data_IF_093395378356
#
_entry.id   IF_093395378356
#
_cell.length_a   1.000
_cell.length_b   1.000
_cell.length_c   1.000
_cell.angle_alpha   90.00
_cell.angle_beta   90.00
_cell.angle_gamma   90.00
#
_symmetry.space_group_name_H-M   'P 1'
#
loop_
_entity.id
_entity.type
_entity.pdbx_description
1 polymer ?
#
# COMPACT_ATOMS: atom_id res chain seq x y z
N UNK A 1 -61.64 -15.23 9.43
CA UNK A 1 -60.38 -15.57 8.50
C UNK A 1 -59.54 -14.70 8.63
N UNK A 2 -58.28 -15.21 9.02
CA UNK A 2 -57.02 -14.59 9.19
C UNK A 2 -56.17 -13.99 8.18
N UNK A 3 -55.39 -12.85 8.31
CA UNK A 3 -54.88 -11.89 7.80
C UNK A 3 -53.70 -12.30 7.14
N UNK A 4 -53.21 -12.14 6.06
CA UNK A 4 -52.31 -12.16 5.28
C UNK A 4 -51.04 -11.23 5.77
N UNK A 5 -49.88 -11.63 6.25
CA UNK A 5 -48.76 -11.39 6.30
C UNK A 5 -47.99 -11.69 5.57
N UNK A 6 -47.61 -10.19 4.50
CA UNK A 6 -46.35 -10.56 3.19
C UNK A 6 -45.51 -10.49 4.13
N UNK A 7 -44.51 -11.48 4.16
CA UNK A 7 -43.38 -11.99 4.30
C UNK A 7 -42.27 -11.49 3.27
N UNK A 8 -41.37 -10.83 2.76
CA UNK A 8 -40.42 -10.38 2.30
C UNK A 8 -39.23 -11.35 2.20
N UNK A 9 -39.44 -12.14 1.25
CA UNK A 9 -38.48 -12.61 1.48
C UNK A 9 -36.81 -12.98 0.73
N UNK A 10 -36.31 -12.18 1.58
CA UNK A 10 -34.52 -12.79 0.83
C UNK A 10 -34.60 -13.76 -0.13
N UNK A 11 -34.30 -13.59 -1.07
CA UNK A 11 -33.75 -14.46 -2.36
C UNK A 11 -32.59 -14.69 -2.52
N UNK A 12 -31.97 -15.36 -1.37
CA UNK A 12 -30.65 -16.13 -1.46
C UNK A 12 -30.61 -17.23 -2.05
N UNK A 13 -30.24 -16.63 -3.72
CA UNK A 13 -30.04 -17.45 -4.66
C UNK A 13 -29.24 -18.87 -4.25
N UNK A 14 -29.48 -19.78 -3.67
CA UNK A 14 -28.20 -20.86 -3.51
C UNK A 14 -27.99 -21.67 -4.49
N UNK A 15 -27.25 -21.53 -5.92
CA UNK A 15 -26.48 -22.67 -6.17
C UNK A 15 -25.21 -22.51 -6.32
N UNK A 16 -25.39 -23.82 -6.07
CA UNK A 16 -23.72 -24.84 -5.77
C UNK A 16 -22.71 -24.17 -4.99
N UNK A 17 -23.47 -23.89 -3.00
CA UNK A 17 -22.20 -24.08 -2.19
C UNK A 17 -21.15 -22.97 -2.44
N UNK A 18 -21.27 -21.76 -2.91
CA UNK A 18 -20.51 -20.29 -3.13
C UNK A 18 -21.62 -19.28 -2.51
N UNK A 19 -21.95 -18.58 -1.44
CA UNK A 19 -22.80 -17.84 -1.39
C UNK A 19 -21.83 -16.63 -2.44
N UNK A 20 -22.53 -16.26 -3.50
CA UNK A 20 -21.64 -15.29 -4.43
C UNK A 20 -22.58 -13.73 -3.45
N UNK A 21 -22.10 -12.83 -2.83
CA UNK A 21 -22.56 -11.54 -2.66
C UNK A 21 -23.63 -11.52 -3.71
N UNK A 22 -24.71 -10.48 -2.96
CA UNK A 22 -25.42 -9.89 -4.18
C UNK A 22 -24.92 -9.12 -4.88
N UNK A 23 -24.73 -8.46 -6.07
CA UNK A 23 -24.01 -7.71 -6.75
C UNK A 23 -24.37 -6.03 -5.82
N UNK A 24 -25.48 -5.94 -4.82
CA UNK A 24 -26.11 -4.64 -4.35
C UNK A 24 -25.33 -4.86 -3.28
N UNK A 25 -25.46 -5.71 -2.54
CA UNK A 25 -23.99 -5.97 -1.46
C UNK A 25 -22.87 -5.35 -1.46
N UNK A 26 -22.13 -5.87 -2.64
CA UNK A 26 -20.37 -5.69 -3.88
C UNK A 26 -21.18 -3.99 -3.85
N UNK A 27 -21.96 -3.77 -4.02
CA UNK A 27 -21.89 -2.12 -4.84
C UNK A 27 -21.83 -0.88 -3.40
N UNK A 28 -22.83 -1.62 -2.18
CA UNK A 28 -22.63 -0.76 -1.19
C UNK A 28 -20.96 -1.00 -0.62
N UNK A 29 -20.59 -2.32 -0.77
CA UNK A 29 -19.04 -2.34 0.29
C UNK A 29 -18.20 -1.80 -0.88
N UNK A 30 -17.96 -1.45 -2.09
CA UNK A 30 -17.26 -0.43 -2.83
C UNK A 30 -17.32 1.32 -2.90
N UNK A 31 -18.65 1.07 -2.42
CA UNK A 31 -19.48 2.52 -2.17
C UNK A 31 -18.50 3.12 -0.71
N UNK A 32 -18.62 1.89 0.61
CA UNK A 32 -18.28 2.47 1.31
C UNK A 32 -16.44 2.62 1.58
N UNK A 33 -15.77 1.80 0.74
CA UNK A 33 -14.32 2.31 0.58
C UNK A 33 -14.38 3.53 -0.20
N UNK A 34 -14.98 3.73 -0.97
CA UNK A 34 -14.77 4.73 -1.80
C UNK A 34 -14.86 6.34 -0.78
N UNK A 35 -15.82 6.17 0.09
CA UNK A 35 -16.49 7.32 0.85
C UNK A 35 -15.13 7.06 1.96
N UNK A 36 -14.46 6.48 2.29
CA UNK A 36 -13.64 6.15 3.57
C UNK A 36 -12.04 6.56 3.04
N UNK A 37 -11.95 6.02 1.63
CA UNK A 37 -10.78 7.14 1.11
C UNK A 37 -10.86 8.37 0.73
N UNK A 38 -11.70 8.81 0.81
CA UNK A 38 -12.11 10.15 0.28
C UNK A 38 -11.95 10.84 1.16
N UNK A 39 -12.64 10.49 2.42
CA UNK A 39 -12.49 10.97 3.83
C UNK A 39 -11.15 11.09 4.44
N UNK A 40 -10.60 10.35 4.38
CA UNK A 40 -9.07 9.69 4.41
C UNK A 40 -8.18 10.90 3.79
N UNK A 41 -8.22 11.09 2.53
CA UNK A 41 -7.22 12.00 2.14
C UNK A 41 -7.83 13.41 2.30
N UNK A 42 -9.09 13.80 2.43
CA UNK A 42 -9.16 15.20 2.94
C UNK A 42 -8.45 15.44 4.86
N UNK A 43 -8.33 14.43 5.53
CA UNK A 43 -7.74 14.48 7.00
C UNK A 43 -6.07 14.32 6.62
N UNK A 44 -6.14 13.70 5.45
CA UNK A 44 -4.57 13.17 5.90
C UNK A 44 -3.38 14.77 4.94
N UNK A 45 -2.17 15.01 5.89
CA UNK A 45 -1.42 16.22 5.73
C UNK A 45 -1.14 15.92 4.13
N UNK A 46 -0.34 17.21 3.36
CA UNK A 46 0.34 17.14 2.41
C UNK A 46 1.42 16.37 3.06
N UNK A 47 1.61 15.80 1.44
CA UNK A 47 2.63 14.47 2.11
C UNK A 47 4.64 15.41 2.16
N UNK A 48 4.66 16.75 1.56
CA UNK A 48 6.15 17.02 1.78
C UNK A 48 6.42 17.38 3.06
N UNK A 49 5.57 17.10 4.22
CA UNK A 49 5.83 17.26 5.51
C UNK A 49 6.64 15.96 6.16
N UNK A 50 6.21 15.29 5.05
CA UNK A 50 7.06 13.51 5.61
C UNK A 50 7.76 13.53 4.43
N UNK A 51 7.83 13.70 3.72
CA UNK A 51 8.99 13.55 2.14
C UNK A 51 10.23 14.33 2.83
N UNK A 52 10.01 15.03 3.37
CA UNK A 52 11.43 16.38 3.66
C UNK A 52 11.83 15.65 5.02
N UNK A 53 11.13 14.75 5.88
CA UNK A 53 11.89 13.63 6.78
C UNK A 53 11.95 12.61 6.88
N UNK A 54 11.98 12.29 5.38
CA UNK A 54 12.84 10.90 4.93
C UNK A 54 13.78 11.19 3.94
N UNK A 55 14.57 9.49 3.59
CA UNK A 55 15.66 10.04 2.54
C UNK A 55 15.05 9.55 1.04
N UNK A 56 15.56 10.19 -0.15
CA UNK A 56 15.09 10.02 -1.46
C UNK A 56 15.81 8.21 -1.37
N UNK A 57 15.24 8.40 -2.58
CA UNK A 57 15.49 6.74 -2.83
C UNK A 57 16.34 6.30 -3.84
N UNK A 58 17.47 5.27 -3.44
CA UNK A 58 18.52 5.30 -4.22
C UNK A 58 17.81 5.00 -5.77
N UNK A 59 18.68 5.38 -7.39
CA UNK A 59 18.45 5.87 -8.39
C UNK A 59 18.38 4.38 -8.74
N UNK A 60 19.33 3.74 -8.28
CA UNK A 60 19.80 2.08 -9.03
C UNK A 60 19.95 1.19 -7.54
N UNK A 61 19.74 -0.05 -7.31
CA UNK A 61 20.15 -0.88 -6.45
C UNK A 61 21.01 -1.75 -7.26
N UNK A 62 21.67 -2.99 -6.67
CA UNK A 62 22.84 -3.59 -7.00
C UNK A 62 21.45 -4.96 -7.50
N UNK A 63 21.96 -5.48 -9.07
CA UNK A 63 21.18 -6.41 -9.12
C UNK A 63 20.73 -7.49 -8.70
N UNK A 64 21.84 -8.02 -7.57
CA UNK A 64 21.69 -9.15 -6.93
C UNK A 64 20.55 -9.05 -5.43
N UNK A 65 20.63 -7.77 -5.65
CA UNK A 65 19.28 -7.60 -4.14
C UNK A 65 19.46 -7.92 -3.11
N UNK A 66 20.80 -7.74 -2.66
CA UNK A 66 21.24 -7.80 -1.12
C UNK A 66 20.34 -7.67 -0.11
N UNK A 67 20.23 -8.38 0.76
CA UNK A 67 19.11 -8.14 2.06
C UNK A 67 19.29 -6.65 2.83
N UNK A 68 20.29 -6.13 2.66
CA UNK A 68 20.38 -4.65 3.37
C UNK A 68 22.03 -4.75 2.13
N UNK A 69 21.49 -3.19 1.60
CA UNK A 69 22.83 -2.67 1.17
C UNK A 69 23.01 -1.16 1.97
N UNK A 70 24.14 -0.83 1.84
CA UNK A 70 24.90 0.59 2.34
C UNK A 70 24.98 1.49 1.06
N UNK A 71 24.41 2.34 0.66
CA UNK A 71 24.41 3.41 -0.05
C UNK A 71 25.75 4.69 -0.93
N UNK A 72 26.65 3.76 0.68
CA UNK A 72 27.61 5.64 1.09
C UNK A 72 27.22 5.77 2.14
N UNK A 73 26.01 6.05 2.65
CA UNK A 73 26.21 7.11 4.20
C UNK A 73 24.53 6.15 4.82
N UNK A 74 23.87 5.41 4.68
CA UNK A 74 22.78 4.65 5.32
C UNK A 74 22.36 3.54 4.97
N UNK A 75 21.90 2.53 5.47
CA UNK A 75 21.73 1.05 5.52
C UNK A 75 20.18 1.05 4.47
N UNK A 76 19.84 0.96 3.76
CA UNK A 76 18.27 0.19 3.15
C UNK A 76 18.19 -0.81 4.02
N UNK A 77 16.91 -1.51 4.26
CA UNK A 77 16.47 -3.12 4.39
C UNK A 77 15.66 -3.59 3.16
N UNK A 78 15.82 -4.51 2.99
CA UNK A 78 14.83 -5.48 2.31
C UNK A 78 13.46 -5.01 2.72
N UNK A 79 12.38 -4.74 1.81
CA UNK A 79 11.05 -5.42 2.22
C UNK A 79 10.76 -6.58 2.51
N UNK A 80 10.39 -7.37 3.30
CA UNK A 80 10.21 -8.73 3.98
C UNK A 80 8.40 -8.87 2.85
N UNK A 81 7.82 -7.83 2.33
CA UNK A 81 6.90 -8.11 1.86
C UNK A 81 6.83 -8.04 0.24
N UNK A 82 8.36 -7.56 -0.39
CA UNK A 82 8.51 -7.14 -1.67
C UNK A 82 10.23 -7.95 -1.59
N UNK A 83 10.31 -9.06 -1.65
CA UNK A 83 11.55 -9.21 -1.46
C UNK A 83 11.68 -10.19 -2.98
N UNK A 84 12.99 -9.01 -3.46
CA UNK A 84 13.15 -10.04 -4.92
C UNK A 84 13.23 -11.31 -5.00
N UNK A 85 13.80 -11.80 -4.00
CA UNK A 85 14.21 -13.46 -3.27
C UNK A 85 13.43 -14.16 -3.65
N UNK A 86 12.05 -13.96 -3.21
CA UNK A 86 10.45 -14.72 -2.95
C UNK A 86 9.76 -14.09 -4.72
N UNK A 87 9.87 -13.77 -5.10
CA UNK A 87 9.46 -13.48 -6.45
C UNK A 87 8.81 -14.61 -7.13
N UNK A 88 7.50 -14.76 -8.07
CA UNK A 88 6.88 -14.21 -8.31
C UNK A 88 5.97 -13.43 -7.33
N UNK A 89 5.44 -14.44 -6.35
CA UNK A 89 4.29 -14.12 -5.07
C UNK A 89 4.58 -13.32 -4.43
N UNK A 90 5.42 -12.43 -4.20
CA UNK A 90 5.65 -10.99 -2.80
C UNK A 90 5.37 -9.83 -3.71
N UNK A 91 4.91 -8.82 -2.99
CA UNK A 91 4.57 -7.36 -3.86
C UNK A 91 3.39 -7.17 -3.81
N UNK A 92 2.29 -7.74 -2.74
CA UNK A 92 1.08 -7.53 -3.35
C UNK A 92 0.43 -6.11 -3.30
N UNK A 93 0.99 -5.09 -2.47
CA UNK A 93 1.05 -3.33 -2.32
C UNK A 93 1.80 -2.91 -3.65
N UNK A 94 2.72 -3.31 -4.11
CA UNK A 94 3.29 -3.03 -5.17
C UNK A 94 3.79 -3.65 -6.24
N UNK A 95 2.34 -4.01 -6.90
CA UNK A 95 2.24 -5.25 -7.80
C UNK A 95 3.03 -4.20 -9.31
N UNK A 96 3.90 -5.71 -9.70
CA UNK A 96 4.64 -4.72 -10.43
C UNK A 96 6.27 -4.92 -10.37
N UNK A 97 6.57 -4.48 -8.81
CA UNK A 97 7.94 -4.38 -8.65
C UNK A 97 8.80 -5.89 -8.92
N UNK A 98 10.06 -5.83 -8.84
CA UNK A 98 10.33 -6.81 -8.17
C UNK A 98 10.91 -7.19 -7.36
N UNK A 99 11.80 -5.63 -6.29
CA UNK A 99 12.14 -5.93 -4.68
C UNK A 99 11.98 -4.53 -4.47
N UNK A 100 11.62 -4.51 -3.17
CA UNK A 100 11.37 -3.26 -2.58
C UNK A 100 12.75 -2.78 -1.55
N UNK A 101 12.71 -1.59 -0.69
CA UNK A 101 13.30 -1.58 0.40
C UNK A 101 13.42 -0.62 1.27
N UNK A 102 13.01 -0.63 2.33
CA UNK A 102 12.68 -0.06 3.51
C UNK A 102 13.55 1.31 4.22
N UNK A 103 13.35 2.26 4.44
CA UNK A 103 14.40 3.58 5.23
C UNK A 103 13.21 4.04 6.05
N UNK A 104 13.89 4.42 7.43
CA UNK A 104 13.55 5.21 8.84
C UNK A 104 14.75 5.90 9.32
N UNK A 105 14.81 7.37 9.33
CA UNK A 105 15.49 8.06 10.28
C UNK A 105 15.73 7.05 11.95
N UNK A 106 13.92 6.85 12.18
CA UNK A 106 14.49 6.42 13.73
C UNK A 106 13.41 5.36 13.35
N UNK A 107 12.93 5.18 14.86
CA UNK A 107 12.20 3.58 14.98
C UNK A 107 10.37 3.87 14.95
N UNK A 108 10.20 5.10 14.99
CA UNK A 108 8.93 5.66 14.94
C UNK A 108 8.87 6.40 13.52
N UNK A 109 7.63 7.15 13.00
CA UNK A 109 7.83 8.23 12.00
C UNK A 109 8.04 8.02 10.44
N UNK A 110 7.93 9.53 10.04
CA UNK A 110 7.86 8.67 8.47
C UNK A 110 8.75 7.26 7.69
N UNK A 111 8.69 6.96 7.30
CA UNK A 111 9.47 5.85 6.06
C UNK A 111 9.79 6.40 4.87
N UNK A 112 10.90 5.90 3.84
CA UNK A 112 10.46 5.50 2.63
C UNK A 112 10.98 3.47 2.00
N UNK A 113 9.89 3.63 1.61
CA UNK A 113 9.81 2.54 0.79
C UNK A 113 9.73 2.83 -0.94
N UNK A 114 11.19 1.85 -1.34
CA UNK A 114 11.77 2.63 -2.50
C UNK A 114 11.22 1.07 -3.63
N UNK A 115 10.73 0.93 -4.50
CA UNK A 115 10.53 -0.15 -5.09
C UNK A 115 11.42 -0.16 -6.47
N UNK A 116 11.92 -1.31 -6.94
CA UNK A 116 12.84 -1.61 -8.09
C UNK A 116 12.28 -2.28 -9.02
N UNK A 117 12.84 -2.43 -10.74
CA UNK A 117 12.20 -3.22 -11.82
C UNK A 117 13.09 -4.40 -11.23
N UNK A 118 13.29 -5.55 -12.29
CA UNK A 118 14.04 -6.34 -12.78
C UNK A 118 15.79 -6.10 -12.64
N UNK A 119 15.96 -5.15 -13.49
CA UNK A 119 17.40 -4.51 -13.49
C UNK A 119 17.83 -3.47 -12.24
N UNK A 120 16.92 -3.25 -11.52
CA UNK A 120 17.68 -3.09 -10.18
C UNK A 120 17.33 -0.70 -10.37
N UNK A 121 16.15 -0.58 -11.38
CA UNK A 121 16.57 0.28 -11.19
C UNK A 121 14.53 1.04 -10.82
N UNK A 122 15.18 2.46 -9.76
CA UNK A 122 14.02 2.95 -9.41
C UNK A 122 12.67 3.00 -10.06
N UNK A 123 11.48 2.56 -9.64
CA UNK A 123 10.41 2.91 -10.43
C UNK A 123 9.62 3.94 -9.35
N UNK A 124 9.20 4.79 -10.86
CA UNK A 124 8.12 6.01 -10.18
C UNK A 124 6.43 5.97 -10.71
N UNK A 125 6.22 5.16 -11.27
CA UNK A 125 4.97 4.51 -11.50
C UNK A 125 3.94 3.79 -10.85
N UNK A 126 3.40 4.49 -9.59
CA UNK A 126 2.37 3.50 -8.72
C UNK A 126 1.54 2.32 -9.09
N UNK A 127 1.45 2.96 -10.39
CA UNK A 127 0.25 1.76 -11.09
C UNK A 127 1.24 0.70 -11.65
N UNK A 128 2.54 0.97 -11.50
CA UNK A 128 3.41 -0.44 -12.15
C UNK A 128 4.13 -1.28 -11.23
N UNK A 129 4.00 -0.43 -10.27
CA UNK A 129 4.53 -1.17 -8.58
C UNK A 129 5.82 -0.30 -7.97
N UNK A 130 5.79 1.32 -8.18
CA UNK A 130 6.32 2.25 -7.58
C UNK A 130 5.99 1.47 -6.24
N UNK A 131 7.21 2.12 -5.38
CA UNK A 131 7.25 2.09 -4.08
C UNK A 131 6.09 3.60 -3.21
N UNK A 132 6.56 3.72 -1.94
CA UNK A 132 5.49 4.58 -0.78
C UNK A 132 5.95 5.41 0.14
N UNK A 133 5.88 6.27 0.17
CA UNK A 133 6.11 7.40 1.42
C UNK A 133 5.00 6.34 2.57
N UNK A 134 5.89 6.15 3.46
CA UNK A 134 5.06 5.76 4.46
C UNK A 134 5.13 7.08 5.30
N UNK A 135 4.14 7.27 6.02
CA UNK A 135 3.93 8.59 7.17
C UNK A 135 4.22 7.60 8.32
N UNK A 136 4.00 6.33 8.71
CA UNK A 136 4.57 5.68 9.75
C UNK A 136 5.24 4.64 9.15
N UNK A 137 6.58 4.35 9.14
CA UNK A 137 7.23 3.79 9.17
C UNK A 137 6.83 1.54 9.28
N UNK A 138 6.90 0.68 8.48
CA UNK A 138 6.85 -0.32 9.35
C UNK A 138 7.58 -0.82 10.39
N UNK A 139 7.33 -1.49 11.08
CA UNK A 139 7.86 -2.00 12.05
C UNK A 139 9.08 -3.26 11.81
N UNK A 140 10.40 -2.57 12.08
CA UNK A 140 11.47 -3.89 12.22
C UNK A 140 11.30 -5.31 12.48
N UNK A 141 9.87 -5.36 13.60
CA UNK A 141 9.72 -6.63 14.36
C UNK A 141 8.33 -6.25 14.53
N UNK A 142 7.81 -7.64 14.72
CA UNK A 142 6.55 -7.86 14.89
C UNK A 142 5.98 -7.54 15.83
N UNK A 143 6.76 -7.25 17.23
CA UNK A 143 6.78 -7.11 18.20
C UNK A 143 6.31 -5.99 18.60
N UNK A 144 6.38 -5.18 18.09
CA UNK A 144 6.51 -3.54 18.06
C UNK A 144 4.96 -3.26 17.26
N UNK A 145 4.27 -3.60 18.43
CA UNK A 145 2.50 -4.07 18.18
C UNK A 145 2.11 -2.22 18.41
N UNK A 146 2.40 -1.21 19.12
CA UNK A 146 2.75 0.20 18.50
C UNK A 146 2.55 0.89 17.14
N UNK A 147 4.04 0.61 16.56
CA UNK A 147 4.16 0.49 15.38
C UNK A 147 3.58 0.50 13.92
N UNK A 148 3.38 -1.09 14.41
CA UNK A 148 2.64 -1.60 13.80
C UNK A 148 1.29 -1.37 13.79
N UNK A 149 0.59 -0.93 14.65
CA UNK A 149 -1.00 -0.12 14.29
C UNK A 149 -0.96 0.85 13.75
N UNK A 150 0.22 1.48 13.82
CA UNK A 150 0.44 3.09 13.65
C UNK A 150 0.57 3.14 11.60
N UNK A 151 1.51 2.28 11.74
CA UNK A 151 1.08 2.03 9.94
C UNK A 151 0.31 1.44 9.30
N UNK A 152 -0.49 0.67 10.15
CA UNK A 152 -1.78 0.05 9.80
C UNK A 152 -2.86 0.96 9.19
N UNK A 153 -3.47 1.71 10.28
CA UNK A 153 -3.79 2.75 10.14
C UNK A 153 -3.60 4.25 9.77
N UNK A 154 -2.48 3.98 9.20
CA UNK A 154 -2.12 5.57 8.29
C UNK A 154 -1.67 5.06 7.28
N UNK A 155 -1.26 3.86 6.33
CA UNK A 155 -0.72 3.56 5.74
C UNK A 155 -1.20 2.30 4.98
N UNK A 156 -1.98 1.35 5.53
CA UNK A 156 -2.10 -0.23 4.87
C UNK A 156 -3.60 0.17 4.94
N UNK A 157 -4.51 0.35 5.78
CA UNK A 157 -5.85 0.65 5.82
C UNK A 157 -6.27 1.68 4.68
N UNK A 158 -5.78 2.60 4.32
CA UNK A 158 -6.29 3.44 3.69
C UNK A 158 -5.82 2.87 1.79
N UNK A 159 -4.66 2.09 1.90
CA UNK A 159 -4.10 1.74 0.60
C UNK A 159 -5.95 0.66 0.59
N UNK A 160 -5.87 -0.38 1.60
CA UNK A 160 -7.00 -1.07 1.63
C UNK A 160 -8.37 -0.75 0.56
N UNK A 161 -8.63 0.77 1.28
CA UNK A 161 -9.80 1.90 0.86
C UNK A 161 -9.68 1.67 -0.36
N UNK A 162 -8.74 2.55 -0.88
CA UNK A 162 -8.56 3.46 -2.75
C UNK A 162 -7.88 2.39 -3.29
N UNK A 163 -7.34 1.45 -3.55
CA UNK A 163 -6.13 0.66 -4.19
C UNK A 163 -6.56 -1.03 -4.13
N UNK A 164 -6.59 -1.84 -3.16
CA UNK A 164 -7.03 -3.27 -2.86
C UNK A 164 -7.69 -3.94 -3.88
N UNK A 165 -9.35 -3.49 -4.09
CA UNK A 165 -10.34 -3.52 -4.75
C UNK A 165 -10.39 -2.98 -6.13
N UNK A 166 -10.55 -4.05 -7.37
CA UNK A 166 -10.55 -4.11 -8.22
C UNK A 166 -11.76 -3.08 -8.79
N UNK A 167 -12.55 -3.07 -8.41
CA UNK A 167 -14.16 -2.37 -8.26
C UNK A 167 -13.74 -1.00 -7.91
N UNK A 168 -13.22 -0.36 -7.37
CA UNK A 168 -13.05 0.85 -6.91
C UNK A 168 -11.77 1.49 -7.88
N UNK A 169 -12.29 2.67 -8.58
CA UNK A 169 -12.28 3.13 -9.39
C UNK A 169 -10.65 3.92 -9.17
N UNK A 170 -9.87 3.61 -10.74
CA UNK A 170 -8.19 4.27 -10.17
C UNK A 170 -8.02 5.59 -10.06
N UNK A 171 -8.78 6.61 -9.93
CA UNK A 171 -8.62 7.69 -9.89
C UNK A 171 -8.89 7.31 -8.30
N UNK A 172 -9.58 7.31 -7.49
CA UNK A 172 -9.95 6.75 -6.09
C UNK A 172 -8.61 6.32 -5.64
N UNK A 173 -7.81 5.17 -6.29
CA UNK A 173 -6.53 5.01 -5.75
C UNK A 173 -5.41 5.89 -5.69
N UNK A 174 -5.72 6.70 -7.10
CA UNK A 174 -4.96 7.78 -7.17
C UNK A 174 -4.76 9.00 -6.17
N UNK A 175 -6.03 9.16 -5.01
CA UNK A 175 -6.13 10.23 -4.55
C UNK A 175 -4.92 9.08 -2.87
N UNK A 176 -4.54 8.08 -3.36
CA UNK A 176 -3.65 7.10 -2.22
C UNK A 176 -2.37 7.56 -2.35
N UNK A 177 -2.00 7.43 -3.82
CA UNK A 177 -0.65 8.24 -4.30
C UNK A 177 -0.09 9.50 -4.37
N UNK A 178 -1.07 10.27 -4.30
CA UNK A 178 -1.10 11.43 -3.98
C UNK A 178 -0.55 12.07 -2.64
N UNK A 179 -1.20 11.01 -1.50
CA UNK A 179 -0.84 11.70 -0.14
C UNK A 179 0.78 10.47 0.35
N UNK A 180 0.79 9.21 -0.72
CA UNK A 180 1.80 8.45 -0.26
C UNK A 180 3.05 7.89 -2.03
N UNK A 181 3.34 9.21 -2.46
CA UNK A 181 3.54 9.00 -3.49
C UNK A 181 5.31 8.45 -3.06
N UNK A 182 5.90 7.79 -4.33
CA UNK A 182 7.05 6.98 -4.14
C UNK A 182 8.53 7.52 -3.94
N UNK A 183 8.36 9.02 -3.76
CA UNK A 183 9.26 9.88 -3.33
C UNK A 183 9.99 10.14 -4.95
N UNK A 184 11.41 10.92 -4.58
CA UNK A 184 11.89 10.75 -5.78
C UNK A 184 13.64 10.41 -5.50
N UNK A 185 14.10 10.01 -7.05
CA UNK A 185 15.64 9.36 -7.09
C UNK A 185 16.59 10.64 -7.72
N UNK A 186 16.04 12.04 -8.03
CA UNK A 186 16.87 12.65 -8.46
C UNK A 186 17.84 13.52 -7.60
N UNK A 187 18.94 13.96 -7.98
CA UNK A 187 19.84 14.61 -6.87
C UNK A 187 20.41 13.71 -5.67
N UNK A 188 20.10 12.27 -6.13
CA UNK A 188 20.66 11.06 -5.09
C UNK A 188 22.06 10.82 -5.08
N UNK A 189 23.31 11.25 -4.18
CA UNK A 189 24.34 11.06 -4.09
C UNK A 189 25.05 9.74 -3.40
N UNK A 190 25.55 9.00 -4.08
CA UNK A 190 25.94 7.75 -3.30
C UNK A 190 27.03 7.99 -2.71
#
# INVERSE_FOLDING_TARGET
MLTFLLLLSLTAVCLQGNIIPDQSVRSAAVTKKITACQSWYNAEPHPSIFLEQTRKCPCRVPPNFPSDFNDGSKSWKTDSGCAASSQPNTCSYHKGAYGCYRFGYKSTGPGAQCCYDKAGNWMNDPHKGAGTLDRERAPDNFFNLLQWNAHNKHDVIPWENCCKDEAVPRDICQLYYEKRPPGECEDYKF
#
